data_IF_683905205708
#
_entry.id   IF_683905205708
#
_cell.length_a   1.000
_cell.length_b   1.000
_cell.length_c   1.000
_cell.angle_alpha   90.00
_cell.angle_beta   90.00
_cell.angle_gamma   90.00
#
_symmetry.space_group_name_H-M   'P 1'
#
loop_
_entity.id
_entity.type
_entity.pdbx_description
1 polymer ?
#
# COMPACT_ATOMS: atom_id res chain seq x y z
N UNK A 1 4.66 2.64 3.13
CA UNK A 1 3.38 1.51 2.38
C UNK A 1 2.66 0.82 4.05
N UNK A 2 1.50 1.81 4.14
CA UNK A 2 1.10 1.24 5.63
C UNK A 2 -0.22 2.27 5.34
N UNK A 3 -1.40 1.93 5.96
CA UNK A 3 -2.71 2.24 6.05
C UNK A 3 -2.86 2.57 7.60
N UNK A 4 -2.01 1.85 8.77
CA UNK A 4 -2.39 2.50 10.41
C UNK A 4 -2.07 3.64 10.84
N UNK A 5 -2.92 3.86 11.60
CA UNK A 5 -3.08 5.29 12.09
C UNK A 5 -1.96 5.54 12.60
N UNK A 6 -1.08 3.98 13.50
CA UNK A 6 0.20 4.57 14.40
C UNK A 6 1.35 5.66 14.12
N UNK A 7 1.23 5.17 12.76
CA UNK A 7 2.23 5.99 11.74
C UNK A 7 2.23 7.72 11.85
N UNK A 8 0.79 8.08 12.30
CA UNK A 8 0.10 9.25 12.04
C UNK A 8 1.76 10.86 12.84
N UNK A 9 2.14 9.89 14.11
CA UNK A 9 3.06 10.79 14.38
C UNK A 9 4.49 11.03 13.51
N UNK A 10 4.69 9.96 12.86
CA UNK A 10 5.85 10.60 12.05
C UNK A 10 5.43 10.76 10.96
N UNK A 11 4.72 10.83 10.24
CA UNK A 11 3.91 11.34 9.08
C UNK A 11 4.39 13.18 9.57
N UNK A 12 3.46 13.34 10.67
CA UNK A 12 3.60 14.49 11.07
C UNK A 12 5.15 15.10 11.16
N UNK A 13 5.52 14.68 12.04
CA UNK A 13 6.99 14.97 12.26
C UNK A 13 7.65 15.17 10.91
N UNK A 14 7.46 14.29 10.10
CA UNK A 14 8.35 14.45 8.68
C UNK A 14 7.98 15.65 7.29
N UNK A 15 6.76 15.96 7.71
CA UNK A 15 5.92 16.93 7.36
C UNK A 15 6.54 18.51 8.01
N UNK A 16 6.77 18.54 8.88
CA UNK A 16 6.90 19.61 10.06
C UNK A 16 8.99 19.63 9.81
N UNK A 17 9.25 18.81 8.73
CA UNK A 17 10.64 18.85 8.57
C UNK A 17 10.93 19.34 7.08
N UNK A 18 9.77 19.91 6.55
CA UNK A 18 9.41 19.84 5.21
C UNK A 18 9.64 19.07 4.05
N UNK A 19 9.67 17.58 4.61
CA UNK A 19 9.43 16.66 3.93
C UNK A 19 7.98 15.85 2.97
N UNK A 20 8.32 15.96 1.86
CA UNK A 20 6.89 15.31 1.17
C UNK A 20 6.96 14.42 1.23
N UNK A 21 5.38 13.74 1.93
CA UNK A 21 5.29 12.11 2.58
C UNK A 21 3.99 11.82 1.39
N UNK A 22 4.06 10.57 1.18
CA UNK A 22 3.15 9.87 0.15
C UNK A 22 3.38 8.48 0.98
N UNK A 23 1.80 8.08 1.00
CA UNK A 23 1.15 7.02 1.28
C UNK A 23 0.82 6.26 0.58
N UNK A 24 0.79 5.00 0.82
CA UNK A 24 0.57 3.44 -0.37
C UNK A 24 0.13 2.84 0.32
N UNK A 25 -1.39 2.52 0.27
CA UNK A 25 -1.93 1.39 0.83
C UNK A 25 -3.15 0.75 0.26
N UNK A 26 -3.78 -0.01 0.74
CA UNK A 26 -5.25 -0.67 0.08
C UNK A 26 -6.50 0.11 0.67
N UNK A 27 -7.31 1.02 -0.60
CA UNK A 27 -7.96 1.64 0.11
C UNK A 27 -9.21 1.29 1.17
N UNK A 28 -9.31 -0.01 1.18
CA UNK A 28 -10.06 -0.85 1.94
C UNK A 28 -9.47 -0.65 3.83
N UNK A 29 -8.18 -0.55 3.36
CA UNK A 29 -7.21 -0.43 4.99
C UNK A 29 -6.54 0.40 5.28
N UNK A 30 -6.90 1.79 5.22
CA UNK A 30 -6.17 2.80 5.49
C UNK A 30 -6.77 3.99 6.53
N UNK A 31 -6.32 4.79 7.37
CA UNK A 31 -7.48 5.36 8.21
C UNK A 31 -7.49 6.82 7.50
N UNK A 32 -8.41 7.81 7.73
CA UNK A 32 -8.99 9.19 7.24
C UNK A 32 -7.77 9.78 7.54
N UNK A 33 -7.50 9.91 8.87
CA UNK A 33 -6.49 10.57 9.28
C UNK A 33 -4.88 10.83 8.34
N UNK A 34 -4.58 9.47 8.19
CA UNK A 34 -3.58 8.90 7.20
C UNK A 34 -3.62 9.38 5.73
N UNK A 35 -4.63 9.46 5.21
CA UNK A 35 -4.64 9.43 3.89
C UNK A 35 -5.24 11.33 3.97
N UNK A 36 -5.62 12.08 4.84
CA UNK A 36 -5.48 13.21 4.66
C UNK A 36 -4.30 13.98 5.26
N UNK A 37 -3.63 13.31 6.14
CA UNK A 37 -2.12 14.00 7.28
C UNK A 37 -1.12 14.26 5.69
N UNK A 38 -1.07 13.15 5.09
CA UNK A 38 0.01 12.92 3.46
C UNK A 38 0.26 13.91 2.21
N UNK A 39 0.72 14.23 1.64
CA UNK A 39 0.61 14.93 0.57
C UNK A 39 0.58 14.38 -0.87
N UNK A 40 0.29 13.04 -0.94
CA UNK A 40 -0.12 11.80 -1.28
C UNK A 40 -0.67 10.67 -1.28
N UNK A 41 -1.86 10.57 -1.59
CA UNK A 41 -2.18 8.56 -1.43
C UNK A 41 -2.46 7.62 -2.55
N UNK A 42 -1.54 6.51 -2.83
CA UNK A 42 -1.92 5.81 -3.80
C UNK A 42 -2.65 4.92 -3.24
N UNK A 43 -3.88 4.38 -4.33
CA UNK A 43 -4.39 3.12 -3.69
C UNK A 43 -3.79 2.16 -4.37
N UNK A 44 -2.82 0.91 -4.01
CA UNK A 44 -2.15 -0.20 -4.49
C UNK A 44 -2.88 -0.87 -5.22
N UNK A 45 -4.86 -1.22 -4.98
CA UNK A 45 -5.47 -1.89 -5.52
C UNK A 45 -5.50 -1.51 -7.11
N UNK A 46 -5.04 -0.11 -7.43
CA UNK A 46 -5.45 0.42 -8.40
C UNK A 46 -3.79 0.48 -9.38
N UNK A 47 -2.91 -0.62 -9.14
CA UNK A 47 -1.70 -0.21 -9.84
C UNK A 47 -1.93 -1.86 -10.71
N UNK A 48 -1.81 -1.76 -11.17
CA UNK A 48 -1.47 -3.00 -12.20
C UNK A 48 -0.01 -3.38 -12.19
N UNK A 49 0.17 -5.23 -12.03
CA UNK A 49 1.63 -5.24 -12.40
C UNK A 49 2.15 -5.26 -10.99
N UNK A 50 2.02 -5.16 -9.64
CA UNK A 50 2.20 -4.89 -8.98
C UNK A 50 2.02 -6.38 -7.73
N UNK A 51 0.59 -7.01 -8.42
CA UNK A 51 0.19 -7.86 -7.90
C UNK A 51 0.68 -9.20 -8.13
N UNK A 52 1.22 -10.54 -7.36
CA UNK A 52 1.93 -12.15 -8.04
C UNK A 52 0.72 -12.72 -8.89
N UNK A 53 0.88 -13.23 -9.56
CA UNK A 53 0.06 -14.13 -10.32
C UNK A 53 -1.39 -14.82 -9.30
N UNK A 54 -2.01 -15.36 -10.24
CA UNK A 54 -2.92 -16.40 -9.49
C UNK A 54 -2.54 -17.26 -8.80
N UNK A 55 -2.84 -17.37 -7.48
CA UNK A 55 -2.59 -18.48 -6.60
C UNK A 55 -2.72 -19.55 -7.33
N UNK A 56 -2.54 -20.66 -7.57
CA UNK A 56 -2.50 -21.92 -8.08
C UNK A 56 -2.05 -22.72 -7.18
N UNK A 57 -2.68 -24.04 -7.10
CA UNK A 57 -2.63 -25.38 -5.98
C UNK A 57 -1.04 -25.58 -6.76
N UNK A 58 -0.46 -26.24 -6.33
CA UNK A 58 0.67 -26.78 -6.56
C UNK A 58 0.86 -28.07 -7.57
N UNK A 59 -0.32 -28.61 -7.66
CA UNK A 59 -0.54 -29.66 -8.39
C UNK A 59 -0.21 -29.28 -9.77
N UNK A 60 -1.10 -27.51 -10.09
CA UNK A 60 -1.41 -27.04 -11.14
C UNK A 60 -0.52 -26.41 -11.76
N UNK A 61 0.43 -25.70 -11.06
CA UNK A 61 1.39 -25.60 -11.62
C UNK A 61 2.28 -26.38 -12.28
N UNK A 62 2.48 -28.30 -11.99
CA UNK A 62 3.08 -28.88 -12.36
C UNK A 62 2.77 -29.18 -13.80
N UNK A 63 1.07 -29.23 -13.93
CA UNK A 63 0.22 -29.60 -15.48
C UNK A 63 0.55 -28.69 -16.62
N UNK A 64 1.23 -27.04 -16.52
CA UNK A 64 0.96 -26.04 -17.02
C UNK A 64 2.99 -25.98 -17.41
N UNK A 65 3.30 -26.87 -16.59
CA UNK A 65 5.07 -27.01 -17.47
C UNK A 65 5.38 -28.25 -18.23
N UNK A 66 4.53 -28.66 -18.50
CA UNK A 66 4.59 -29.79 -19.59
C UNK A 66 4.03 -29.41 -21.03
#
# INVERSE_FOLDING_TARGET
FTGDSDFLALVTYLKNHGKKVFIFSSKNNVSQELRTGADGYTDVLDIDGIWGKDLKHRAELEKDSK
#
